data_IF_534137712404
#
_entry.id   IF_534137712404
#
_cell.length_a   1.000
_cell.length_b   1.000
_cell.length_c   1.000
_cell.angle_alpha   90.00
_cell.angle_beta   90.00
_cell.angle_gamma   90.00
#
_symmetry.space_group_name_H-M   'P 1'
#
loop_
_entity.id
_entity.type
_entity.pdbx_description
1 polymer ?
#
# COMPACT_ATOMS: atom_id res chain seq x y z
N UNK A 1 15.97 -18.48 -0.74
CA UNK A 1 15.34 -20.03 -1.95
C UNK A 1 16.41 -20.48 -3.03
N UNK A 2 15.96 -21.56 -2.69
CA UNK A 2 17.07 -21.98 -4.12
C UNK A 2 16.59 -22.49 -5.15
N UNK A 3 17.50 -21.95 -6.39
CA UNK A 3 17.64 -21.72 -7.60
C UNK A 3 16.37 -22.95 -8.42
N UNK A 4 15.06 -22.96 -7.46
CA UNK A 4 14.18 -23.54 -8.68
C UNK A 4 13.72 -22.86 -9.75
N UNK A 5 13.85 -23.14 -10.88
CA UNK A 5 12.99 -22.70 -12.36
C UNK A 5 11.74 -22.62 -11.89
N UNK A 6 10.86 -24.07 -11.11
CA UNK A 6 9.61 -24.01 -10.79
C UNK A 6 9.13 -23.01 -10.26
N UNK A 7 9.56 -22.63 -8.65
CA UNK A 7 9.84 -21.47 -7.56
C UNK A 7 9.70 -20.44 -8.39
N UNK A 8 10.58 -19.99 -9.48
CA UNK A 8 10.73 -18.71 -10.03
C UNK A 8 9.31 -18.26 -10.72
N UNK A 9 8.97 -19.20 -11.61
CA UNK A 9 7.81 -19.17 -12.50
C UNK A 9 6.36 -19.35 -11.97
N UNK A 10 6.24 -19.82 -10.90
CA UNK A 10 4.82 -19.73 -9.95
C UNK A 10 5.19 -18.36 -9.17
N UNK A 11 6.08 -17.77 -9.12
CA UNK A 11 6.60 -16.23 -8.43
C UNK A 11 6.38 -15.47 -9.73
N UNK A 12 6.47 -15.69 -10.95
CA UNK A 12 5.54 -14.46 -11.93
C UNK A 12 4.52 -14.90 -12.42
N UNK A 13 4.21 -16.19 -12.23
CA UNK A 13 2.43 -15.93 -12.04
C UNK A 13 2.11 -15.72 -11.20
N UNK A 14 1.99 -15.74 -9.76
CA UNK A 14 1.40 -14.58 -8.79
C UNK A 14 1.04 -13.63 -8.78
N UNK A 15 2.21 -12.48 -9.43
CA UNK A 15 1.70 -11.50 -9.63
C UNK A 15 0.80 -10.90 -10.96
N UNK A 16 0.59 -11.64 -11.43
CA UNK A 16 -0.17 -11.96 -13.01
C UNK A 16 -1.20 -13.10 -12.94
N UNK A 17 -1.62 -13.48 -11.67
CA UNK A 17 -2.86 -14.18 -12.39
C UNK A 17 -2.37 -15.98 -11.84
N UNK A 18 -2.10 -16.40 -11.12
CA UNK A 18 -1.33 -17.98 -11.01
C UNK A 18 -2.35 -18.68 -10.79
N UNK A 19 -1.81 -20.05 -11.70
CA UNK A 19 -2.90 -21.32 -11.07
C UNK A 19 -3.12 -21.34 -9.64
N UNK A 20 -4.37 -21.72 -8.92
CA UNK A 20 -4.37 -22.08 -7.86
C UNK A 20 -3.47 -23.01 -7.36
N UNK A 21 -2.94 -23.92 -8.03
CA UNK A 21 -2.20 -25.27 -7.50
C UNK A 21 -0.75 -24.51 -7.27
N UNK A 22 -0.09 -24.09 -8.06
CA UNK A 22 1.34 -23.02 -7.78
C UNK A 22 0.72 -22.05 -6.96
N UNK A 23 0.02 -21.48 -6.25
CA UNK A 23 -0.09 -20.95 -5.00
C UNK A 23 0.01 -21.18 -3.81
N UNK A 24 -0.48 -22.33 -3.55
CA UNK A 24 -0.22 -23.16 -2.64
C UNK A 24 1.06 -23.59 -1.90
N UNK A 25 1.97 -23.94 -2.64
CA UNK A 25 2.68 -24.28 -2.95
C UNK A 25 4.06 -23.00 -2.28
N UNK A 26 4.04 -21.79 -3.28
CA UNK A 26 4.72 -20.40 -3.09
C UNK A 26 4.05 -20.14 -2.00
N UNK A 27 3.38 -19.84 -1.61
CA UNK A 27 2.68 -18.98 -0.39
C UNK A 27 3.64 -19.96 0.95
N UNK A 28 3.57 -21.04 0.58
CA UNK A 28 4.46 -21.60 2.11
C UNK A 28 5.83 -21.25 1.92
N UNK A 29 6.23 -21.42 0.90
CA UNK A 29 7.86 -21.04 0.65
C UNK A 29 7.93 -19.73 1.08
N UNK A 30 7.22 -18.76 0.75
CA UNK A 30 7.43 -17.27 0.96
C UNK A 30 7.40 -17.30 2.28
N UNK A 31 6.12 -17.06 3.21
CA UNK A 31 5.74 -17.21 4.11
C UNK A 31 7.09 -17.71 5.37
N UNK A 32 7.55 -18.94 4.90
CA UNK A 32 8.39 -19.31 5.69
C UNK A 32 10.01 -18.69 5.41
N UNK A 33 10.26 -17.96 4.71
CA UNK A 33 11.47 -17.19 3.78
C UNK A 33 11.48 -15.63 4.77
N UNK A 34 9.91 -15.50 4.21
CA UNK A 34 9.55 -14.13 5.35
C UNK A 34 9.88 -14.04 6.74
N UNK A 35 9.45 -15.17 7.48
CA UNK A 35 9.24 -15.31 8.65
C UNK A 35 10.68 -15.44 9.31
N UNK A 36 11.33 -16.11 8.45
CA UNK A 36 13.16 -16.41 8.89
C UNK A 36 13.70 -15.44 9.03
N UNK A 37 13.26 -14.50 8.17
CA UNK A 37 14.20 -12.99 7.80
C UNK A 37 13.80 -11.81 9.09
N UNK A 38 12.11 -12.30 8.94
CA UNK A 38 11.54 -11.56 10.46
C UNK A 38 11.89 -11.67 11.78
N UNK A 39 12.15 -12.98 12.24
CA UNK A 39 12.88 -13.37 13.41
C UNK A 39 13.84 -13.27 13.51
N UNK A 40 15.08 -13.55 12.86
CA UNK A 40 16.52 -13.14 12.65
C UNK A 40 16.77 -11.59 12.83
N UNK A 41 15.99 -10.88 12.84
CA UNK A 41 16.00 -9.16 13.17
C UNK A 41 15.33 -8.74 13.93
N UNK A 42 14.71 -9.12 14.69
CA UNK A 42 13.52 -8.70 15.74
C UNK A 42 13.92 -8.51 16.88
N UNK A 43 14.87 -9.41 17.56
CA UNK A 43 14.60 -9.09 18.74
C UNK A 43 14.64 -7.57 19.49
N UNK A 44 15.06 -6.93 18.71
CA UNK A 44 15.27 -5.24 19.40
C UNK A 44 13.97 -4.62 19.07
N UNK A 45 13.59 -4.70 18.13
CA UNK A 45 11.68 -4.13 17.38
C UNK A 45 10.95 -4.91 18.50
N UNK A 46 11.04 -6.39 18.72
CA UNK A 46 9.95 -7.41 19.54
C UNK A 46 9.69 -6.68 20.59
N UNK A 47 11.41 -6.42 21.18
CA UNK A 47 11.52 -5.62 22.95
C UNK A 47 10.95 -4.19 22.61
N UNK A 48 11.14 -3.77 21.97
CA UNK A 48 10.90 -2.00 21.96
C UNK A 48 9.03 -2.23 21.32
N UNK A 49 8.57 -2.92 20.52
CA UNK A 49 6.83 -3.07 20.51
C UNK A 49 6.33 -3.71 21.72
N UNK A 50 7.00 -4.69 22.52
CA UNK A 50 6.73 -5.14 23.86
C UNK A 50 6.74 -3.91 25.10
N UNK A 51 8.12 -3.60 25.07
CA UNK A 51 8.21 -2.01 25.88
C UNK A 51 7.34 -0.91 25.62
N UNK A 52 6.52 -0.61 24.46
CA UNK A 52 5.09 0.09 23.87
C UNK A 52 3.88 -0.29 25.16
N UNK A 53 3.86 0.63 26.19
CA UNK A 53 2.74 0.25 27.09
C UNK A 53 1.77 0.37 26.68
N UNK A 54 0.97 -0.69 26.47
CA UNK A 54 -0.37 -1.33 25.70
C UNK A 54 -1.66 0.34 26.27
N UNK A 55 -1.37 0.86 27.33
CA UNK A 55 -2.30 1.74 27.51
C UNK A 55 -2.07 3.43 26.59
N UNK A 56 -0.56 3.12 26.22
CA UNK A 56 -0.42 4.89 25.08
C UNK A 56 -0.83 4.18 23.59
N UNK A 57 -1.02 2.73 23.36
CA UNK A 57 -1.72 2.75 22.11
C UNK A 57 -3.08 2.86 22.21
N UNK A 58 -3.61 2.33 23.09
CA UNK A 58 -5.09 2.31 23.66
C UNK A 58 -5.33 4.35 23.16
N UNK A 59 -4.73 4.89 24.16
CA UNK A 59 -4.58 6.43 24.45
C UNK A 59 -4.51 7.41 23.06
N UNK A 60 -4.07 6.50 22.21
CA UNK A 60 -4.22 7.53 20.63
C UNK A 60 -5.46 7.47 19.82
N UNK A 61 -6.38 6.02 20.28
CA UNK A 61 -7.62 5.80 20.02
C UNK A 61 -8.45 6.14 21.14
N UNK A 62 -7.77 6.07 21.95
CA UNK A 62 -8.18 6.23 23.52
C UNK A 62 -9.52 5.94 23.62
N UNK A 63 -10.21 4.83 22.99
CA UNK A 63 -11.38 3.86 23.38
C UNK A 63 -11.40 2.85 23.62
N UNK A 64 -9.80 2.01 24.31
CA UNK A 64 -9.64 0.80 24.78
C UNK A 64 -9.21 -0.20 23.76
N UNK A 65 -9.18 0.42 22.61
CA UNK A 65 -8.65 -0.23 21.26
C UNK A 65 -7.29 -1.25 21.85
N UNK A 66 -7.02 -2.64 22.07
CA UNK A 66 -6.21 -3.41 22.51
C UNK A 66 -6.21 -4.57 21.05
N UNK A 67 -5.53 -3.70 20.47
CA UNK A 67 -5.18 -4.44 19.27
C UNK A 67 -3.56 -5.07 19.79
N UNK A 68 -3.79 -6.71 19.78
CA UNK A 68 -2.91 -7.28 19.93
C UNK A 68 -2.07 -7.35 18.48
N UNK A 69 -0.86 -7.20 17.80
CA UNK A 69 -0.29 -7.02 16.75
C UNK A 69 -0.29 -8.34 15.70
N UNK A 70 -0.19 -9.66 16.62
CA UNK A 70 -0.53 -10.84 16.02
C UNK A 70 -1.79 -10.99 15.78
N UNK A 71 -3.06 -10.46 15.98
CA UNK A 71 -4.42 -11.00 15.81
C UNK A 71 -4.94 -10.50 14.71
N UNK A 72 -5.26 -11.18 13.60
CA UNK A 72 -5.64 -10.31 12.19
C UNK A 72 -7.14 -10.27 12.17
N UNK A 73 -7.93 -10.52 13.69
CA UNK A 73 -9.53 -10.58 13.65
C UNK A 73 -9.78 -9.40 14.84
N UNK A 74 -10.59 -8.57 14.74
CA UNK A 74 -11.26 -7.76 15.78
C UNK A 74 -12.65 -8.30 16.77
N UNK A 75 -12.53 -8.74 17.87
CA UNK A 75 -13.59 -9.45 18.08
C UNK A 75 -14.93 -7.86 18.94
N UNK A 76 -14.34 -6.77 18.91
CA UNK A 76 -14.83 -5.88 19.14
C UNK A 76 -15.07 -4.56 18.40
N UNK A 77 -16.33 -3.92 18.02
CA UNK A 77 -16.76 -2.47 17.31
C UNK A 77 -15.36 -1.75 17.32
N UNK A 78 -15.12 -1.21 16.40
CA UNK A 78 -14.02 0.23 16.37
C UNK A 78 -14.63 1.25 16.88
N UNK A 79 -14.27 1.96 18.00
CA UNK A 79 -14.67 2.87 18.51
C UNK A 79 -13.41 4.34 18.32
N UNK A 80 -13.72 5.24 18.14
CA UNK A 80 -12.74 6.48 18.49
C UNK A 80 -13.25 7.84 18.89
N UNK A 81 -11.92 8.41 19.31
CA UNK A 81 -12.24 9.41 20.82
C UNK A 81 -13.11 10.81 19.60
N UNK A 82 -14.14 10.89 20.01
CA UNK A 82 -15.29 11.96 19.64
C UNK A 82 -14.81 13.66 20.20
N UNK A 83 -14.21 13.54 21.61
CA UNK A 83 -14.18 14.63 22.42
C UNK A 83 -13.69 14.11 23.87
N UNK A 84 -14.49 15.45 24.63
CA UNK A 84 -13.94 14.86 26.11
C UNK A 84 -15.36 15.00 26.82
N UNK A 85 -15.65 13.96 27.67
CA UNK A 85 -16.32 14.03 29.07
C UNK A 85 -15.71 15.39 30.29
N UNK A 86 -17.06 15.34 30.55
CA UNK A 86 -16.80 16.62 32.03
C UNK A 86 -16.08 16.23 32.96
N UNK A 87 -15.53 14.89 33.68
CA UNK A 87 -14.33 14.44 33.97
C UNK A 87 -13.07 14.77 33.44
N UNK A 88 -12.95 14.72 32.44
CA UNK A 88 -11.89 14.84 31.21
C UNK A 88 -11.33 13.30 30.65
N UNK A 89 -12.01 12.55 31.03
CA UNK A 89 -12.07 11.27 30.10
C UNK A 89 -12.48 11.38 28.65
N UNK A 90 -12.13 10.35 27.34
CA UNK A 90 -12.35 10.22 26.19
C UNK A 90 -14.04 10.12 26.18
N UNK A 91 -14.55 10.90 25.09
CA UNK A 91 -15.54 10.43 24.89
C UNK A 91 -15.08 10.02 23.33
N UNK A 92 -16.31 8.82 24.11
CA UNK A 92 -16.39 7.80 22.99
C UNK A 92 -17.48 7.19 22.08
N UNK A 93 -17.29 7.05 20.67
CA UNK A 93 -18.03 6.88 20.00
C UNK A 93 -18.21 5.64 19.10
N UNK A 94 -19.02 4.40 18.28
CA UNK A 94 -18.66 3.98 17.46
C UNK A 94 -17.78 4.60 15.66
N UNK A 95 -16.63 4.03 15.73
CA UNK A 95 -16.57 4.72 13.79
C UNK A 95 -17.32 5.10 13.22
N UNK A 96 -18.39 4.42 12.80
CA UNK A 96 -19.35 4.28 11.86
C UNK A 96 -20.28 5.14 12.43
N UNK A 97 -20.44 5.68 13.04
CA UNK A 97 -21.27 6.79 13.73
C UNK A 97 -21.23 7.98 13.18
N UNK A 98 -22.51 8.80 13.16
CA UNK A 98 -22.32 10.46 12.02
C UNK A 98 -21.32 10.85 13.19
N UNK A 99 -22.06 11.22 14.54
CA UNK A 99 -20.61 12.05 15.42
C UNK A 99 -18.79 11.70 15.14
N UNK A 100 -18.65 10.21 14.99
CA UNK A 100 -17.20 9.99 14.39
C UNK A 100 -17.05 10.41 13.37
N UNK A 101 -17.33 10.44 12.16
CA UNK A 101 -17.49 10.81 10.64
C UNK A 101 -17.06 12.04 11.00
N UNK A 102 -18.07 12.79 11.44
CA UNK A 102 -17.40 14.27 11.81
C UNK A 102 -15.83 15.07 12.13
N UNK A 103 -15.79 14.10 13.46
CA UNK A 103 -14.49 14.14 13.76
C UNK A 103 -13.18 14.56 12.81
N UNK A 104 -13.34 12.85 12.17
CA UNK A 104 -12.29 12.61 11.19
C UNK A 104 -12.40 13.53 9.92
N UNK A 105 -13.91 13.68 9.26
CA UNK A 105 -13.70 14.73 8.00
C UNK A 105 -13.06 15.83 8.35
N UNK A 106 -13.28 16.37 9.75
CA UNK A 106 -12.91 17.89 10.18
C UNK A 106 -10.80 17.39 10.43
N UNK A 107 -10.82 16.28 10.60
CA UNK A 107 -8.79 15.93 10.80
C UNK A 107 -8.94 15.89 9.49
N UNK A 108 -9.15 15.33 8.50
CA UNK A 108 -9.25 15.27 7.04
C UNK A 108 -8.72 16.97 6.37
N UNK A 109 -9.82 17.26 6.54
CA UNK A 109 -10.02 18.99 5.92
C UNK A 109 -8.54 19.47 6.41
N UNK A 110 -8.35 19.43 8.07
CA UNK A 110 -7.06 20.23 8.41
C UNK A 110 -5.54 19.69 8.20
N UNK A 111 -5.51 18.13 7.39
CA UNK A 111 -4.12 17.78 6.99
C UNK A 111 -3.41 18.99 5.92
N UNK A 112 -2.28 18.83 6.25
CA UNK A 112 -1.53 19.84 5.81
C UNK A 112 0.20 19.25 4.96
N UNK A 113 0.75 19.61 4.79
CA UNK A 113 2.08 19.11 3.78
C UNK A 113 2.82 18.28 5.00
N UNK A 114 2.95 16.97 4.80
CA UNK A 114 3.74 16.07 4.98
C UNK A 114 5.37 16.64 5.34
N UNK A 115 5.81 16.27 6.79
CA UNK A 115 6.97 16.14 6.52
C UNK A 115 7.40 15.11 6.83
N UNK A 116 8.59 14.00 5.77
CA UNK A 116 9.20 12.87 6.21
C UNK A 116 9.81 12.67 7.38
N UNK A 117 10.10 13.54 8.57
CA UNK A 117 10.56 12.84 9.71
C UNK A 117 9.28 12.79 10.57
N UNK A 118 8.43 13.02 10.63
CA UNK A 118 6.99 12.82 11.13
C UNK A 118 6.08 11.52 10.54
N UNK A 119 7.01 11.11 9.39
CA UNK A 119 5.97 9.85 8.92
C UNK A 119 6.33 8.77 9.84
N UNK A 120 5.62 7.83 10.63
CA UNK A 120 5.35 6.42 10.67
C UNK A 120 5.22 5.74 9.60
N UNK A 121 5.89 4.81 9.01
CA UNK A 121 5.68 4.10 8.06
C UNK A 121 5.28 2.66 8.55
N UNK A 122 3.87 1.72 7.56
CA UNK A 122 3.97 0.70 8.43
C UNK A 122 4.80 -0.22 8.83
N UNK A 123 5.28 -1.16 9.50
CA UNK A 123 6.31 -1.95 9.48
C UNK A 123 5.63 -3.42 8.83
N UNK A 124 6.60 -4.43 8.33
CA UNK A 124 6.10 -5.22 7.50
C UNK A 124 5.78 -6.67 8.39
N UNK A 125 4.71 -7.25 8.81
CA UNK A 125 4.28 -8.19 9.50
C UNK A 125 3.58 -9.37 8.17
N UNK A 126 4.47 -10.86 8.45
CA UNK A 126 4.27 -11.33 7.69
C UNK A 126 4.38 -11.41 5.97
N UNK A 127 3.60 -11.43 5.67
CA UNK A 127 3.51 -11.37 4.00
C UNK A 127 2.67 -10.24 3.43
N UNK A 128 2.14 -8.74 3.76
CA UNK A 128 2.09 -7.42 3.70
C UNK A 128 2.85 -6.95 3.06
N UNK A 129 3.72 -7.10 2.90
CA UNK A 129 5.25 -6.22 2.01
C UNK A 129 3.59 -5.66 0.55
N UNK A 130 4.11 -6.62 -0.01
CA UNK A 130 2.62 -5.79 -0.94
C UNK A 130 1.66 -4.99 -0.80
N UNK A 131 1.37 -4.99 0.26
CA UNK A 131 0.19 -3.67 1.13
C UNK A 131 0.67 -2.62 0.54
N UNK A 132 1.58 -3.15 2.01
CA UNK A 132 2.46 -1.37 2.56
C UNK A 132 3.53 -0.58 1.68
N UNK A 133 3.96 -1.47 0.59
CA UNK A 133 4.64 -0.60 -0.33
C UNK A 133 3.52 0.20 -1.13
N UNK A 134 2.27 -0.23 -1.75
CA UNK A 134 1.47 0.21 -2.21
C UNK A 134 0.70 1.50 -1.31
N UNK A 135 0.86 1.11 0.06
CA UNK A 135 0.13 2.20 0.87
C UNK A 135 0.99 3.22 0.58
N UNK A 136 2.41 3.00 0.81
CA UNK A 136 3.32 4.26 0.57
C UNK A 136 3.28 5.08 -0.45
N UNK A 137 2.97 4.45 -1.42
CA UNK A 137 2.95 4.74 -3.04
C UNK A 137 1.82 5.68 -2.91
N UNK A 138 0.69 5.24 -2.53
CA UNK A 138 -1.09 5.88 -3.01
C UNK A 138 -1.26 7.32 -1.95
N UNK A 139 -1.03 6.81 -0.55
CA UNK A 139 -1.14 7.71 0.23
C UNK A 139 -0.15 8.73 1.06
N UNK A 140 0.83 8.40 1.00
CA UNK A 140 2.12 9.01 1.52
C UNK A 140 3.05 9.65 0.66
N UNK A 141 3.13 9.32 -0.66
CA UNK A 141 3.74 9.53 -2.38
C UNK A 141 3.11 11.33 -2.67
N UNK A 142 3.69 12.14 -3.20
CA UNK A 142 3.14 13.77 -3.23
C UNK A 142 1.93 13.68 -3.75
N UNK A 143 2.14 12.75 -5.19
CA UNK A 143 0.94 13.09 -6.02
C UNK A 143 0.08 11.81 -5.75
N UNK A 144 0.35 10.36 -5.22
CA UNK A 144 -0.32 9.18 -4.61
C UNK A 144 -1.24 10.43 -3.35
N UNK A 145 -1.02 10.70 -2.58
CA UNK A 145 -1.67 11.14 -1.71
C UNK A 145 -2.72 12.28 -2.10
N UNK A 146 -2.37 13.07 -3.31
CA UNK A 146 -3.31 14.14 -3.74
C UNK A 146 -4.26 13.46 -4.05
N UNK A 147 -4.31 12.00 -5.45
CA UNK A 147 -4.94 11.65 -5.55
C UNK A 147 -5.93 10.68 -5.45
N UNK A 148 -5.26 9.93 -3.77
CA UNK A 148 -5.86 8.73 -3.38
C UNK A 148 -6.85 10.10 -2.26
N UNK A 149 -6.88 11.24 -2.12
CA UNK A 149 -7.61 11.82 -1.38
C UNK A 149 -9.15 11.52 -1.38
N UNK A 150 -9.85 11.74 -2.54
CA UNK A 150 -11.37 11.28 -2.27
C UNK A 150 -11.91 10.01 -2.15
N UNK A 151 -10.76 8.76 -2.42
CA UNK A 151 -11.12 7.44 -1.57
C UNK A 151 -10.90 7.49 -0.06
N UNK A 152 -10.21 8.30 0.05
CA UNK A 152 -10.32 8.52 1.78
C UNK A 152 -11.32 9.34 2.29
N UNK A 153 -11.92 10.11 1.48
CA UNK A 153 -13.31 11.04 1.75
C UNK A 153 -14.34 9.83 2.01
N UNK A 154 -14.69 8.54 0.91
CA UNK A 154 -15.24 7.81 1.03
C UNK A 154 -15.20 7.03 1.97
N UNK A 155 -13.96 6.54 2.50
CA UNK A 155 -13.85 5.15 3.32
C UNK A 155 -14.47 6.16 4.75
N UNK A 156 -14.29 7.66 4.69
CA UNK A 156 -14.89 7.71 5.74
C UNK A 156 -16.20 8.55 6.40
N UNK A 157 -16.83 8.21 4.91
CA UNK A 157 -17.88 8.87 4.90
C UNK A 157 -19.00 7.27 4.92
N UNK A 158 -18.26 6.27 4.65
CA UNK A 158 -18.78 4.96 4.42
C UNK A 158 -19.68 4.81 3.16
N UNK A 159 -19.70 5.23 2.05
CA UNK A 159 -20.57 5.95 0.58
C UNK A 159 -19.42 5.31 -0.27
N UNK A 160 -20.17 4.80 -1.35
CA UNK A 160 -19.34 4.51 -2.49
C UNK A 160 -19.56 6.36 -3.22
N UNK A 161 -19.14 6.41 -4.37
CA UNK A 161 -18.83 7.54 -5.31
C UNK A 161 -20.13 8.21 -5.61
N UNK A 162 -21.64 7.23 -5.52
CA UNK A 162 -22.59 7.24 -6.40
C UNK A 162 -23.67 7.76 -4.83
N UNK A 163 -22.65 7.76 -3.69
CA UNK A 163 -23.13 7.82 -2.13
C UNK A 163 -24.27 6.89 -1.86
N UNK A 164 -23.85 5.90 -2.30
CA UNK A 164 -24.54 4.65 -1.60
C UNK A 164 -24.05 3.95 -0.52
N UNK A 165 -24.90 3.43 0.45
CA UNK A 165 -23.81 2.85 1.48
C UNK A 165 -23.01 2.17 1.53
N UNK A 166 -21.89 1.69 1.99
CA UNK A 166 -21.19 0.35 2.14
C UNK A 166 -21.51 -0.20 2.85
N UNK A 167 -21.62 -1.61 2.17
CA UNK A 167 -22.58 -2.84 2.90
C UNK A 167 -21.57 -3.91 3.28
N UNK A 168 -21.18 -4.91 3.64
CA UNK A 168 -21.93 -4.54 5.27
C UNK A 168 -20.94 -3.92 5.98
N UNK A 169 -21.60 -3.31 7.47
CA UNK A 169 -21.18 -2.49 8.52
C UNK A 169 -19.86 -2.50 8.56
N UNK A 170 -19.07 -4.39 8.81
CA UNK A 170 -17.87 -4.33 8.71
C UNK A 170 -16.77 -4.26 7.67
N UNK A 171 -17.22 -3.96 6.34
CA UNK A 171 -16.59 -3.48 5.36
C UNK A 171 -16.54 -1.91 5.77
N UNK A 172 -17.24 -0.97 6.15
CA UNK A 172 -17.26 0.02 6.56
C UNK A 172 -16.51 0.35 8.02
N UNK A 173 -16.31 -0.21 8.51
CA UNK A 173 -15.74 -0.20 9.74
C UNK A 173 -14.20 -0.53 9.43
N UNK A 174 -13.66 -1.58 8.15
CA UNK A 174 -12.23 -1.97 7.44
C UNK A 174 -12.11 -0.57 6.84
N UNK A 175 -12.57 0.02 6.06
CA UNK A 175 -12.22 0.88 5.62
C UNK A 175 -12.28 2.32 6.50
N UNK A 176 -12.81 2.62 7.44
CA UNK A 176 -12.71 3.78 8.95
C UNK A 176 -11.35 3.25 9.78
N UNK A 177 -11.25 2.21 9.51
CA UNK A 177 -9.57 1.81 10.20
C UNK A 177 -8.07 2.02 9.00
N UNK A 178 -8.61 1.64 7.73
CA UNK A 178 -7.84 1.82 6.49
C UNK A 178 -7.19 3.49 6.80
N UNK A 179 -8.46 4.23 7.01
CA UNK A 179 -8.23 5.69 7.19
C UNK A 179 -7.33 6.56 8.40
N UNK A 180 -7.57 5.39 9.39
CA UNK A 180 -7.08 5.97 10.50
C UNK A 180 -5.64 5.24 10.56
N UNK A 181 -5.19 4.10 9.84
CA UNK A 181 -3.64 3.77 9.23
C UNK A 181 -2.39 5.00 8.87
N UNK A 182 -3.82 5.91 7.38
CA UNK A 182 -3.04 6.94 6.69
C UNK A 182 -2.74 8.27 7.88
N UNK A 183 -3.92 8.12 8.59
CA UNK A 183 -3.71 9.00 9.25
C UNK A 183 -2.59 9.19 10.49
N UNK A 184 -2.35 7.76 10.91
CA UNK A 184 -1.82 7.80 12.06
C UNK A 184 0.03 7.71 11.41
N UNK A 185 -0.04 7.33 10.29
CA UNK A 185 1.49 7.28 9.48
C UNK A 185 1.90 8.44 9.28
N UNK A 186 0.94 9.70 9.33
CA UNK A 186 1.02 11.12 8.88
C UNK A 186 1.26 11.57 10.25
N UNK A 187 1.43 10.68 11.18
CA UNK A 187 1.81 11.49 12.90
C UNK A 187 1.01 13.13 12.96
N UNK A 188 0.25 13.40 12.53
CA UNK A 188 -0.47 15.13 12.44
C UNK A 188 -1.24 15.18 14.22
N UNK A 189 -1.24 14.14 14.60
CA UNK A 189 -1.44 14.20 16.50
C UNK A 189 0.12 13.81 17.35
N UNK A 190 0.83 14.66 17.82
CA UNK A 190 1.67 13.98 18.65
C UNK A 190 1.94 12.88 19.00
N UNK A 191 0.70 13.01 20.16
CA UNK A 191 0.22 11.66 20.78
C UNK A 191 0.59 10.70 19.70
N UNK A 192 0.24 10.45 18.40
CA UNK A 192 -0.09 9.27 17.42
C UNK A 192 1.09 8.79 17.01
N UNK A 193 2.67 8.99 17.55
CA UNK A 193 3.48 8.67 17.21
C UNK A 193 4.04 7.53 17.07
N UNK A 194 2.84 6.71 18.11
CA UNK A 194 3.17 4.97 18.02
C UNK A 194 2.62 4.24 17.37
N UNK A 195 1.09 5.14 16.81
CA UNK A 195 -0.03 4.48 16.21
C UNK A 195 0.76 3.96 14.84
N UNK A 196 1.05 4.20 14.05
CA UNK A 196 1.78 3.91 12.63
C UNK A 196 2.22 2.51 12.89
N UNK A 197 3.66 2.27 13.89
CA UNK A 197 4.19 0.92 14.28
C UNK A 197 2.81 0.17 15.18
N UNK A 198 1.80 0.62 15.53
CA UNK A 198 0.91 -0.75 16.13
C UNK A 198 -0.17 -0.88 15.60
N UNK A 199 -0.31 -0.22 14.55
CA UNK A 199 -1.26 -0.59 12.95
C UNK A 199 -0.71 -1.62 12.40
N UNK A 200 -1.39 -2.76 12.53
CA UNK A 200 -1.44 -3.72 12.32
C UNK A 200 -2.05 -3.88 10.66
N UNK A 201 -1.41 -3.55 9.38
CA UNK A 201 -2.11 -3.73 8.24
C UNK A 201 -2.64 -4.57 7.65
N UNK A 202 -2.08 -6.07 8.75
CA UNK A 202 -2.83 -7.42 8.37
C UNK A 202 -4.21 -7.01 9.07
N UNK A 203 -4.64 -7.06 10.18
CA UNK A 203 -5.93 -6.29 10.19
C UNK A 203 -7.04 -5.59 9.63
N UNK A 204 -6.21 -4.51 8.41
CA UNK A 204 -6.91 -4.09 7.32
C UNK A 204 -7.51 -4.92 6.36
N UNK A 205 -6.16 -5.30 5.99
CA UNK A 205 -6.44 -6.77 4.64
C UNK A 205 -7.46 -7.61 5.20
N UNK A 206 -7.12 -8.33 5.82
CA UNK A 206 -8.09 -8.99 6.86
C UNK A 206 -9.54 -9.14 6.63
N UNK A 207 -9.62 -7.75 7.03
CA UNK A 207 -10.89 -7.45 7.31
C UNK A 207 -11.98 -6.86 6.30
N UNK A 208 -11.13 -5.91 4.91
CA UNK A 208 -11.60 -5.90 3.88
C UNK A 208 -11.73 -7.17 3.10
N UNK A 209 -10.88 -8.39 3.61
CA UNK A 209 -11.14 -9.19 2.45
C UNK A 209 -12.25 -10.25 3.16
N UNK A 210 -12.38 -10.50 4.03
CA UNK A 210 -14.00 -11.08 4.99
C UNK A 210 -14.96 -10.87 5.08
N UNK A 211 -14.73 -8.94 4.88
CA UNK A 211 -16.11 -8.38 4.73
C UNK A 211 -16.88 -7.90 3.37
N UNK A 212 -15.67 -7.74 2.05
CA UNK A 212 -16.12 -7.16 0.86
C UNK A 212 -17.04 -8.98 0.45
N UNK A 213 -17.78 -8.48 -0.89
CA UNK A 213 -19.15 -9.46 -1.00
C UNK A 213 -17.95 -10.85 -1.81
N UNK A 214 -18.36 -11.69 -1.54
CA UNK A 214 -17.82 -13.08 -2.34
C UNK A 214 -18.43 -12.93 -3.79
N UNK A 215 -19.55 -12.27 -4.15
CA UNK A 215 -19.26 -12.02 -5.98
C UNK A 215 -18.51 -11.27 -6.44
N UNK A 216 -17.97 -9.85 -5.55
CA UNK A 216 -17.32 -8.95 -5.89
C UNK A 216 -15.62 -10.06 -6.51
N UNK A 217 -15.16 -10.36 -5.65
CA UNK A 217 -14.07 -11.27 -5.31
C UNK A 217 -13.63 -12.11 -5.88
N UNK A 218 -14.93 -12.56 -6.36
CA UNK A 218 -15.17 -13.31 -7.44
C UNK A 218 -14.81 -13.01 -8.68
N UNK A 219 -15.29 -11.67 -9.29
CA UNK A 219 -14.27 -11.06 -10.53
C UNK A 219 -13.38 -9.85 -10.06
N UNK A 220 -12.64 -9.68 -8.98
CA UNK A 220 -11.99 -8.95 -8.77
C UNK A 220 -11.04 -9.84 -7.86
N UNK A 221 -10.22 -10.03 -8.73
CA UNK A 221 -8.93 -11.65 -8.01
C UNK A 221 -7.82 -10.67 -7.57
N UNK A 222 -7.70 -8.97 -7.03
CA UNK A 222 -6.33 -8.69 -6.82
C UNK A 222 -6.91 -8.08 -5.09
N UNK A 223 -8.57 -9.19 -4.64
CA UNK A 223 -8.92 -8.40 -3.45
C UNK A 223 -8.02 -10.03 -2.86
N UNK A 224 -7.23 -10.02 -1.67
CA UNK A 224 -6.56 -11.25 -1.15
C UNK A 224 -6.28 -11.12 0.29
N UNK A 225 -6.16 -11.85 0.81
CA UNK A 225 -6.10 -12.21 2.58
C UNK A 225 -4.59 -12.05 2.87
N UNK A 226 -4.53 -12.24 3.99
CA UNK A 226 -3.04 -11.63 4.38
C UNK A 226 -1.89 -13.30 4.15
N UNK A 227 -2.77 -14.12 4.14
CA UNK A 227 -1.85 -15.57 3.93
C UNK A 227 -1.57 -15.60 2.41
N UNK A 228 -2.18 -14.93 1.86
CA UNK A 228 -2.16 -15.35 0.44
C UNK A 228 -1.15 -13.86 0.03
N UNK A 229 -0.38 -14.40 -1.07
CA UNK A 229 0.55 -13.19 -2.13
C UNK A 229 -0.51 -12.76 -3.08
N UNK A 230 -0.16 -11.23 -3.02
CA UNK A 230 -0.84 -10.29 -3.24
C UNK A 230 -0.24 -8.80 -4.45
N UNK A 231 -1.08 -9.05 -5.37
CA UNK A 231 -0.08 -8.07 -6.38
C UNK A 231 -0.69 -6.60 -5.64
N UNK A 232 0.39 -5.78 -5.41
CA UNK A 232 0.28 -4.54 -4.88
C UNK A 232 -0.86 -3.53 -5.35
N UNK A 233 -0.17 -3.31 -6.98
CA UNK A 233 -1.39 -2.56 -7.72
C UNK A 233 -2.50 -3.45 -8.09
N UNK A 234 -3.23 -4.49 -8.00
CA UNK A 234 -4.46 -4.83 -7.92
C UNK A 234 -5.33 -4.93 -6.93
N UNK A 235 -4.42 -5.27 -6.02
CA UNK A 235 -5.76 -4.69 -4.39
C UNK A 235 -5.86 -3.53 -4.56
N UNK A 236 -5.24 -2.57 -4.54
CA UNK A 236 -5.96 -1.04 -4.53
C UNK A 236 -6.59 -0.55 -5.95
N UNK A 237 -6.40 -1.06 -7.24
CA UNK A 237 -7.04 -0.98 -8.04
C UNK A 237 -8.65 -1.56 -7.86
N UNK A 238 -8.78 -2.43 -7.72
CA UNK A 238 -10.11 -3.42 -7.13
C UNK A 238 -10.61 -2.66 -5.90
N UNK A 239 -10.38 -2.05 -4.77
CA UNK A 239 -10.97 -1.41 -3.85
C UNK A 239 -11.34 -0.32 -4.32
N UNK A 240 -10.61 0.29 -5.08
CA UNK A 240 -10.75 1.68 -5.37
C UNK A 240 -12.55 0.97 -6.41
N UNK A 241 -12.21 0.18 -7.42
CA UNK A 241 -13.28 -0.17 -8.23
C UNK A 241 -14.46 -0.04 -7.85
N UNK A 242 -14.67 -1.00 -6.01
CA UNK A 242 -15.55 -1.27 -5.76
C UNK A 242 -16.19 0.23 -4.32
N UNK A 243 -15.51 1.10 -4.42
CA UNK A 243 -15.87 2.52 -4.00
C UNK A 243 -16.27 3.05 -4.62
N UNK A 244 -15.68 3.27 -6.11
CA UNK A 244 -16.07 4.49 -7.23
C UNK A 244 -17.14 3.56 -7.93
N UNK A 245 -17.78 2.74 -7.58
CA UNK A 245 -18.44 1.23 -8.29
C UNK A 245 -18.35 1.15 -10.37
N UNK A 246 -16.71 1.22 -10.46
CA UNK A 246 -16.63 1.29 -11.61
C UNK A 246 -16.05 2.27 -12.33
N UNK A 247 -16.22 3.90 -11.75
CA UNK A 247 -16.75 5.02 -12.50
C UNK A 247 -15.25 5.47 -13.20
N UNK A 248 -15.16 5.47 -14.42
CA UNK A 248 -13.90 5.74 -15.89
C UNK A 248 -13.58 6.76 -15.12
N UNK A 249 -13.76 7.85 -14.72
CA UNK A 249 -13.09 8.71 -14.33
C UNK A 249 -12.63 8.40 -13.09
N UNK A 250 -12.23 7.73 -12.54
CA UNK A 250 -11.48 7.18 -11.52
C UNK A 250 -10.51 6.25 -11.74
N UNK A 251 -9.98 5.89 -12.90
CA UNK A 251 -9.48 4.60 -13.13
C UNK A 251 -8.45 4.61 -12.94
N UNK A 252 -7.67 4.05 -12.73
CA UNK A 252 -6.19 3.34 -12.34
C UNK A 252 -5.61 2.74 -13.52
N UNK A 253 -5.62 3.01 -14.70
CA UNK A 253 -4.71 2.17 -15.75
C UNK A 253 -3.59 1.41 -15.87
N UNK A 254 -3.60 0.32 -16.52
CA UNK A 254 -2.14 -0.14 -16.29
C UNK A 254 -1.73 -0.88 -17.39
N UNK A 255 -1.01 -0.43 -17.87
CA UNK A 255 0.26 -0.21 -19.44
C UNK A 255 1.23 -1.60 -18.97
N UNK A 256 1.14 -2.18 -19.26
CA UNK A 256 2.10 -3.54 -19.09
C UNK A 256 2.99 -4.39 -20.45
N UNK A 257 1.67 -4.54 -21.44
CA UNK A 257 2.44 -5.41 -22.63
C UNK A 257 3.53 -4.28 -22.98
N UNK A 258 4.58 -5.17 -24.20
CA UNK A 258 5.72 -4.18 -24.59
C UNK A 258 5.22 -3.39 -25.30
N UNK A 259 3.94 -3.23 -26.34
CA UNK A 259 3.66 -2.09 -27.11
C UNK A 259 2.94 -0.95 -26.57
N UNK A 260 1.97 -1.43 -25.32
CA UNK A 260 1.48 -0.55 -24.71
C UNK A 260 2.65 0.57 -23.85
N UNK A 261 3.98 0.27 -23.31
CA UNK A 261 4.81 0.45 -22.52
C UNK A 261 5.39 0.83 -23.50
N UNK A 262 6.11 1.04 -24.94
CA UNK A 262 6.34 2.20 -25.84
C UNK A 262 5.65 3.04 -26.25
N UNK A 263 4.39 2.64 -26.44
CA UNK A 263 3.28 3.88 -26.94
C UNK A 263 3.43 5.08 -26.24
N UNK A 264 3.29 4.52 -24.68
CA UNK A 264 3.07 5.42 -23.81
C UNK A 264 4.50 6.36 -23.55
N UNK A 265 5.38 5.68 -23.57
CA UNK A 265 6.79 6.54 -23.32
C UNK A 265 7.01 7.12 -25.05
N UNK A 266 6.53 6.57 -26.12
CA UNK A 266 6.54 7.80 -27.04
C UNK A 266 5.33 8.79 -27.19
N UNK A 267 4.32 9.11 -26.35
CA UNK A 267 3.44 9.62 -25.99
C UNK A 267 2.58 9.49 -26.89
N UNK A 268 2.13 8.66 -27.95
CA UNK A 268 1.15 7.82 -28.97
C UNK A 268 0.23 6.93 -27.93
N UNK A 269 0.35 6.82 -26.63
CA UNK A 269 -0.71 5.82 -26.39
C UNK A 269 -2.36 6.33 -26.16
N UNK A 270 -3.06 6.30 -26.05
CA UNK A 270 -4.23 6.70 -25.82
C UNK A 270 -5.24 6.67 -24.95
N UNK A 271 -4.86 7.69 -23.80
CA UNK A 271 -5.66 7.31 -22.03
C UNK A 271 -6.03 9.15 -22.26
N UNK A 272 -7.08 8.77 -21.01
CA UNK A 272 -7.31 9.77 -20.45
C UNK A 272 -7.64 9.69 -18.45
N UNK A 273 -6.66 8.52 -18.44
CA UNK A 273 -6.48 8.29 -16.95
C UNK A 273 -6.01 9.08 -16.17
N UNK A 274 -6.38 9.17 -15.19
CA UNK A 274 -5.19 10.31 -14.26
C UNK A 274 -4.36 9.80 -13.39
N UNK A 275 -4.71 8.12 -13.41
CA UNK A 275 -2.84 7.41 -12.74
C UNK A 275 -2.45 6.48 -14.09
N UNK A 276 -1.13 6.62 -14.70
CA UNK A 276 -0.60 5.01 -15.00
C UNK A 276 0.06 4.45 -14.64
N UNK A 277 -0.02 2.99 -14.35
CA UNK A 277 0.67 2.26 -13.68
C UNK A 277 1.62 1.66 -14.97
N UNK A 278 2.70 1.59 -15.19
CA UNK A 278 3.94 1.13 -16.08
C UNK A 278 4.30 0.28 -15.31
N UNK A 279 3.66 -1.66 -15.68
CA UNK A 279 4.23 -2.74 -14.97
C UNK A 279 5.34 -3.25 -16.07
N UNK A 280 6.87 -3.40 -15.32
CA UNK A 280 7.72 -4.03 -16.18
C UNK A 280 7.95 -5.27 -15.57
N UNK A 281 8.24 -6.60 -16.20
CA UNK A 281 8.84 -7.66 -15.71
C UNK A 281 10.20 -8.10 -16.45
N UNK A 282 10.66 -8.84 -15.33
CA UNK A 282 11.98 -9.94 -16.23
C UNK A 282 11.89 -10.11 -17.85
N UNK A 283 12.78 -9.90 -18.49
CA UNK A 283 12.71 -10.09 -20.11
C UNK A 283 12.40 -11.65 -19.81
N UNK A 284 11.65 -12.08 -20.90
CA UNK A 284 11.00 -13.66 -21.24
C UNK A 284 9.57 -13.68 -21.15
N UNK A 285 8.82 -13.47 -20.00
CA UNK A 285 7.61 -13.37 -20.26
C UNK A 285 6.72 -12.94 -21.21
N UNK A 286 6.01 -13.69 -22.38
CA UNK A 286 5.45 -13.62 -23.36
C UNK A 286 4.41 -12.36 -23.39
N UNK A 287 4.76 -11.84 -24.16
CA UNK A 287 3.75 -10.11 -24.45
C UNK A 287 4.03 -9.28 -23.01
N UNK A 288 4.89 -9.95 -21.88
CA UNK A 288 5.20 -8.32 -21.24
C UNK A 288 6.28 -7.53 -21.31
N UNK A 289 6.12 -6.47 -21.00
CA UNK A 289 7.30 -5.06 -21.20
C UNK A 289 8.82 -5.73 -20.20
N UNK A 290 9.50 -5.42 -20.40
CA UNK A 290 10.76 -5.30 -20.04
C UNK A 290 11.38 -4.10 -19.59
N UNK A 291 11.99 -4.02 -18.79
CA UNK A 291 12.73 -3.01 -18.63
C UNK A 291 13.96 -2.18 -19.43
N UNK A 292 14.13 -3.23 -20.74
CA UNK A 292 14.21 -2.71 -21.87
C UNK A 292 13.41 -1.99 -22.87
N UNK A 293 12.34 -2.54 -22.75
CA UNK A 293 11.47 -2.06 -23.57
C UNK A 293 11.00 -0.51 -23.11
N UNK A 294 11.08 -0.62 -22.23
CA UNK A 294 10.36 1.35 -21.12
C UNK A 294 11.84 2.29 -21.30
N UNK A 295 13.04 1.61 -21.85
CA UNK A 295 14.57 2.63 -22.02
C UNK A 295 14.98 3.16 -20.87
N UNK A 296 14.76 4.62 -21.13
CA UNK A 296 15.56 5.44 -20.25
C UNK A 296 13.89 5.69 -18.86
N UNK A 297 13.23 5.37 -19.33
CA UNK A 297 12.37 5.18 -17.75
C UNK A 297 11.98 7.06 -18.06
N UNK A 298 11.23 7.43 -18.31
CA UNK A 298 11.00 9.64 -17.89
C UNK A 298 10.62 9.86 -16.82
N UNK A 299 11.31 10.61 -16.49
CA UNK A 299 10.17 11.27 -15.09
C UNK A 299 8.92 12.03 -15.03
N UNK A 300 8.90 12.26 -17.00
CA UNK A 300 7.90 12.94 -17.22
C UNK A 300 7.67 12.34 -18.48
N UNK A 301 6.12 12.40 -19.24
CA UNK A 301 5.60 11.99 -20.44
C UNK A 301 4.41 12.51 -20.52
N UNK A 302 4.59 13.23 -22.25
CA UNK A 302 3.45 13.89 -22.89
C UNK A 302 2.54 12.88 -23.52
N UNK A 303 1.37 12.84 -23.18
CA UNK A 303 0.73 11.68 -23.88
C UNK A 303 -0.26 12.16 -24.40
N UNK A 304 -0.83 12.46 -25.81
CA UNK A 304 -1.79 13.32 -26.36
C UNK A 304 -1.80 14.58 -25.76
N UNK A 305 -2.75 15.18 -25.25
CA UNK A 305 -2.13 16.26 -24.69
C UNK A 305 -2.21 16.57 -22.77
N UNK A 306 -1.85 15.33 -22.08
CA UNK A 306 -1.87 15.55 -20.88
C UNK A 306 -0.21 15.20 -20.28
N UNK A 307 0.36 15.72 -19.43
CA UNK A 307 1.50 15.67 -18.77
C UNK A 307 1.16 14.50 -18.01
N UNK A 308 2.10 13.69 -17.89
CA UNK A 308 2.22 12.62 -16.55
C UNK A 308 3.59 12.21 -16.04
N UNK A 309 3.64 12.98 -14.52
CA UNK A 309 4.87 12.59 -13.93
C UNK A 309 5.36 11.41 -12.99
N UNK A 310 5.84 11.06 -12.91
CA UNK A 310 6.58 10.27 -12.17
C UNK A 310 6.74 10.27 -10.77
N UNK A 311 6.19 10.19 -9.61
CA UNK A 311 5.88 10.10 -8.09
C UNK A 311 6.52 9.26 -7.46
N UNK A 312 6.29 7.64 -7.95
CA UNK A 312 6.12 6.50 -7.08
C UNK A 312 6.68 5.27 -7.79
N UNK A 313 7.18 4.66 -7.59
CA UNK A 313 7.01 3.22 -7.77
C UNK A 313 7.32 1.90 -6.55
N UNK A 314 7.04 0.91 -7.29
CA UNK A 314 7.28 -0.49 -6.15
C UNK A 314 8.37 -1.25 -7.13
N UNK A 315 9.40 -1.67 -6.35
CA UNK A 315 10.20 -2.84 -7.05
C UNK A 315 10.14 -3.84 -5.98
N UNK A 316 10.34 -5.35 -6.73
CA UNK A 316 10.29 -6.51 -6.11
C UNK A 316 11.45 -7.25 -6.60
N UNK A 317 12.60 -7.68 -5.11
CA UNK A 317 13.47 -8.32 -4.97
C UNK A 317 13.29 -9.40 -5.35
N UNK A 318 13.76 -10.21 -6.72
CA UNK A 318 13.66 -11.38 -7.09
C UNK A 318 13.87 -12.57 -6.01
N UNK A 319 15.55 -12.45 -5.43
CA UNK A 319 15.63 -13.36 -4.66
C UNK A 319 15.14 -13.70 -3.51
N UNK A 320 14.40 -12.25 -2.90
CA UNK A 320 13.66 -12.86 -1.79
C UNK A 320 12.43 -12.26 -1.67
N UNK A 321 11.54 -11.99 -2.60
CA UNK A 321 10.36 -11.90 -3.05
C UNK A 321 9.98 -10.46 -2.15
N UNK A 322 10.43 -10.03 -1.93
CA UNK A 322 10.23 -9.23 -1.50
C UNK A 322 10.07 -7.58 -1.73
N UNK A 323 8.89 -6.55 -1.75
CA UNK A 323 8.61 -5.27 -2.18
C UNK A 323 9.26 -4.40 -1.35
N UNK A 324 9.64 -3.20 -2.12
CA UNK A 324 9.93 -2.11 -1.57
C UNK A 324 9.43 -0.77 -2.65
N UNK A 325 9.37 0.27 -1.98
CA UNK A 325 8.95 1.63 -3.03
C UNK A 325 9.78 2.44 -2.63
N UNK A 326 9.84 2.78 -3.97
CA UNK A 326 10.46 4.30 -4.02
C UNK A 326 9.22 5.73 -4.42
N UNK A 327 9.51 6.66 -3.39
CA UNK A 327 8.30 7.74 -2.80
C UNK A 327 8.85 8.65 -3.23
N UNK A 328 8.32 9.81 -3.24
CA UNK A 328 8.32 11.55 -3.27
C UNK A 328 7.51 11.82 -2.21
N UNK A 329 8.47 12.86 -0.93
CA UNK A 329 7.62 13.49 -0.19
C UNK A 329 7.83 14.90 -0.36
N UNK A 330 7.35 15.92 -0.27
CA UNK A 330 7.44 17.50 -0.75
C UNK A 330 8.74 17.74 -1.52
N UNK A 331 8.56 16.93 -2.42
CA UNK A 331 9.71 17.00 -3.96
C UNK A 331 10.94 16.35 -3.53
N UNK A 332 11.07 15.93 -2.33
CA UNK A 332 12.22 14.49 -2.49
C UNK A 332 12.05 13.39 -1.97
N UNK A 333 12.98 12.48 -2.39
CA UNK A 333 13.18 10.94 -2.81
C UNK A 333 13.38 10.24 -1.79
N UNK A 334 12.79 9.20 -1.57
CA UNK A 334 12.38 8.73 -0.06
C UNK A 334 12.36 6.78 -0.79
N UNK A 335 12.91 5.87 -0.21
CA UNK A 335 13.24 4.83 -0.26
C UNK A 335 12.51 3.82 1.12
N UNK A 336 11.40 2.89 1.05
CA UNK A 336 10.55 2.25 1.86
C UNK A 336 10.99 0.99 1.82
N UNK A 337 11.35 0.17 2.95
CA UNK A 337 11.16 -1.45 2.87
C UNK A 337 10.58 -1.56 4.31
N UNK A 338 9.62 -2.18 4.51
CA UNK A 338 8.71 -2.02 5.56
C UNK A 338 9.60 -3.13 6.22
N UNK A 339 10.84 -4.35 5.93
CA UNK A 339 11.61 -5.33 6.83
C UNK A 339 12.26 -4.61 7.34
N UNK A 340 13.09 -2.89 6.72
CA UNK A 340 13.86 -2.36 7.35
C UNK A 340 14.05 -1.90 8.82
N UNK A 341 14.84 -2.07 9.54
CA UNK A 341 15.14 -1.45 11.18
C UNK A 341 14.66 -0.14 10.83
N UNK A 342 15.25 0.91 9.77
CA UNK A 342 15.33 2.32 9.27
C UNK A 342 14.13 2.43 8.03
N UNK A 343 12.54 1.89 8.10
CA UNK A 343 11.90 1.87 6.88
C UNK A 343 12.02 2.62 6.00
N UNK A 344 11.93 3.63 6.28
CA UNK A 344 11.72 4.90 5.02
C UNK A 344 13.56 5.55 5.32
N UNK A 345 14.09 5.76 4.49
CA UNK A 345 15.46 6.36 4.38
C UNK A 345 15.19 7.34 3.17
N UNK A 346 15.82 8.20 3.46
CA UNK A 346 16.01 9.43 2.36
C UNK A 346 17.33 8.62 0.98
N UNK A 347 16.71 9.31 -0.04
CA UNK A 347 17.76 8.38 -1.34
C UNK A 347 17.05 8.71 -2.80
N UNK A 348 18.01 9.01 -3.70
CA UNK A 348 17.78 9.39 -4.49
C UNK A 348 17.32 7.89 -5.75
N UNK A 349 16.22 7.21 -5.90
CA UNK A 349 15.57 6.60 -6.62
C UNK A 349 15.06 6.51 -8.13
N UNK A 350 15.34 8.07 -8.55
CA UNK A 350 14.68 8.05 -9.67
C UNK A 350 16.32 8.12 -10.65
N UNK A 351 17.43 8.38 -10.14
CA UNK A 351 18.88 8.36 -10.69
C UNK A 351 19.22 6.59 -10.75
N UNK A 352 18.45 5.93 -10.49
CA UNK A 352 18.51 4.09 -10.55
C UNK A 352 17.54 3.79 -11.98
N UNK A 353 16.64 4.63 -12.14
CA UNK A 353 15.75 3.95 -13.29
C UNK A 353 16.72 3.79 -15.06
N UNK A 354 16.51 3.02 -15.30
CA UNK A 354 17.18 2.70 -16.38
C UNK A 354 18.64 2.30 -16.26
N UNK A 355 19.16 2.09 -15.27
CA UNK A 355 20.64 1.34 -14.89
C UNK A 355 20.39 0.10 -14.10
N UNK A 356 21.57 -1.04 -14.41
CA UNK A 356 21.74 -2.09 -13.98
C UNK A 356 22.90 -2.22 -13.23
N UNK A 357 22.38 -1.71 -11.74
CA UNK A 357 23.00 -1.17 -10.58
C UNK A 357 21.89 -1.45 -9.42
N UNK A 358 22.80 -3.21 -8.63
CA UNK A 358 21.41 -2.97 -7.23
C UNK A 358 21.90 -2.09 -6.49
N UNK A 359 20.96 -1.99 -5.64
CA UNK A 359 20.89 -0.68 -4.61
C UNK A 359 19.71 -1.61 -3.27
N UNK A 360 19.84 -0.96 -2.19
CA UNK A 360 19.21 -1.46 -0.92
C UNK A 360 19.13 -0.63 -0.03
N UNK A 361 18.02 -0.49 1.21
CA UNK A 361 17.52 0.39 1.99
C UNK A 361 19.13 0.06 3.06
N UNK A 362 19.33 0.99 4.13
CA UNK A 362 20.36 0.58 5.06
C UNK A 362 19.68 -0.40 6.14
N UNK A 363 20.27 -1.01 6.98
CA UNK A 363 20.08 -2.60 7.16
C UNK A 363 19.35 -3.14 6.83
N UNK A 364 19.09 -3.43 5.44
CA UNK A 364 18.02 -4.33 4.69
C UNK A 364 19.03 -5.42 4.18
N UNK A 365 18.67 -6.59 3.90
CA UNK A 365 19.61 -7.48 3.40
C UNK A 365 19.09 -7.93 1.90
N UNK A 366 18.01 -7.14 1.67
CA UNK A 366 17.68 -6.96 0.57
C UNK A 366 18.08 -5.94 -0.77
N UNK A 367 18.40 -6.47 -1.76
CA UNK A 367 18.51 -6.14 -3.11
C UNK A 367 17.87 -5.38 -4.26
N UNK A 368 17.63 -4.54 -4.92
CA UNK A 368 16.66 -4.37 -6.01
C UNK A 368 17.58 -3.72 -6.77
N UNK A 369 16.51 -4.12 -8.04
CA UNK A 369 17.61 -3.43 -9.46
C UNK A 369 16.33 -2.94 -10.66
N UNK A 370 16.73 -1.95 -11.38
CA UNK A 370 15.21 -1.56 -11.99
C UNK A 370 15.36 -1.86 -12.94
N UNK A 371 16.25 -2.36 -13.78
CA UNK A 371 16.95 -3.34 -14.89
C UNK A 371 16.35 -5.04 -14.71
N UNK A 372 16.30 -5.70 -13.66
CA UNK A 372 16.10 -6.82 -12.74
C UNK A 372 14.73 -7.01 -12.38
N UNK A 373 13.70 -7.61 -12.80
CA UNK A 373 12.80 -7.93 -12.18
C UNK A 373 11.48 -6.89 -12.40
N UNK A 374 10.75 -7.00 -11.59
CA UNK A 374 8.99 -6.75 -11.44
C UNK A 374 9.58 -5.36 -10.63
N UNK A 375 9.10 -4.34 -11.97
CA UNK A 375 8.95 -3.30 -11.14
C UNK A 375 7.93 -2.75 -11.90
N UNK A 376 7.04 -1.50 -11.13
CA UNK A 376 5.85 -0.87 -11.24
C UNK A 376 5.74 0.76 -10.87
N UNK A 377 6.10 1.53 -12.34
CA UNK A 377 6.17 3.01 -12.09
C UNK A 377 4.66 3.85 -12.19
N UNK A 378 4.60 4.35 -11.21
CA UNK A 378 3.24 5.02 -11.21
C UNK A 378 3.65 6.62 -11.63
N UNK A 379 2.66 7.06 -12.72
CA UNK A 379 2.90 8.43 -13.75
C UNK A 379 1.23 9.06 -12.92
N UNK A 380 1.28 10.01 -12.49
CA UNK A 380 -0.09 10.97 -12.37
C UNK A 380 0.08 12.11 -12.90
N UNK A 381 -1.59 12.27 -13.72
CA UNK A 381 -1.48 13.07 -14.73
C UNK A 381 -1.38 15.08 -14.33
N UNK A 382 -0.59 15.56 -14.77
CA UNK A 382 -0.97 16.74 -14.18
C UNK A 382 -1.48 18.05 -14.53
N UNK A 383 -1.67 17.78 -16.27
CA UNK A 383 -2.27 19.32 -17.10
C UNK A 383 -3.16 18.33 -17.67
#
# INVERSE_FOLDING_TARGET
VPNNPDVRRAQLDVVEDPTPTSMADFAGAVVGAVDKNLQSRRPDIDSELESMHPGKVADIFGCGLKDNLEKTTRSEPLKIVIGKERDGSNKCALATSNNARDVLLSNFKKEGKLSASNIIPPMQFHTNCWFNTMFMCMFVSDKGKKYMRFLRQLMIKGETLHGRAVTPNKLNEALILFNLAVEACYNLNKSAGNVGLALNTNNIIHSIYTSIPDSYKAKHKGIKDVDQYGNPYQFYRDLTSFLTEEDERTKLETVKSTEEVRDFFKGTYKTDADVIAVQLTDSGASGRASPEDAGSMPTSVVVARNTYELDSLVSRDISREHFCAGITINGKEYIFDGAAFSPLEKRTWRSKLGHDRPWGVSGSKNTWNLKRGYSLLLYYKTT
#
